data_IF_544337419212
#
_entry.id   IF_544337419212
#
_cell.length_a   1.000
_cell.length_b   1.000
_cell.length_c   1.000
_cell.angle_alpha   90.00
_cell.angle_beta   90.00
_cell.angle_gamma   90.00
#
_symmetry.space_group_name_H-M   'P 1'
#
loop_
_entity.id
_entity.type
_entity.pdbx_description
1 polymer ?
#
# COMPACT_ATOMS: atom_id res chain seq x y z
N UNK A 1 -46.86 -13.69 -6.63
CA UNK A 1 -45.46 -13.64 -7.06
C UNK A 1 -45.15 -12.91 -7.41
N UNK A 2 -44.80 -11.86 -6.87
CA UNK A 2 -43.51 -10.93 -6.59
C UNK A 2 -42.85 -10.69 -6.01
N UNK A 3 -41.84 -11.80 -5.70
CA UNK A 3 -40.63 -11.81 -4.79
C UNK A 3 -39.35 -10.82 -5.20
N UNK A 4 -40.11 -9.35 -5.06
CA UNK A 4 -39.03 -8.15 -4.99
C UNK A 4 -37.71 -8.22 -4.39
N UNK A 5 -36.54 -9.01 -4.52
CA UNK A 5 -35.59 -9.04 -4.78
C UNK A 5 -35.60 -8.26 -2.92
N UNK A 6 -34.73 -9.45 -2.34
CA UNK A 6 -33.79 -9.34 -1.34
C UNK A 6 -32.24 -9.45 -1.92
N UNK A 7 -31.86 -8.62 -3.09
CA UNK A 7 -30.91 -8.44 -3.42
C UNK A 7 -30.32 -6.72 -2.83
N UNK A 8 -28.59 -6.82 -3.06
CA UNK A 8 -28.19 -5.34 -3.01
C UNK A 8 -29.26 -4.53 -3.94
N UNK A 9 -29.35 -3.39 -3.20
CA UNK A 9 -30.16 -2.48 -3.38
C UNK A 9 -29.37 -1.31 -4.14
N UNK A 10 -29.83 -0.56 -5.59
CA UNK A 10 -28.54 -0.15 -6.27
C UNK A 10 -27.89 1.12 -5.62
N UNK A 11 -28.53 1.56 -4.97
CA UNK A 11 -28.36 2.87 -4.15
C UNK A 11 -27.57 2.19 -2.75
N UNK A 12 -27.29 1.19 -2.37
CA UNK A 12 -26.46 1.09 -1.44
C UNK A 12 -25.02 0.56 -2.50
N UNK A 13 -25.02 0.40 -3.45
CA UNK A 13 -24.29 -0.43 -3.96
C UNK A 13 -23.12 1.08 -4.69
N UNK A 14 -24.23 2.17 -5.01
CA UNK A 14 -23.24 3.32 -5.81
C UNK A 14 -23.10 4.21 -4.13
N UNK A 15 -23.95 3.96 -3.08
CA UNK A 15 -23.18 4.64 -1.43
C UNK A 15 -21.98 3.97 -1.56
N UNK A 16 -21.66 2.89 -1.67
CA UNK A 16 -19.99 1.91 -1.23
C UNK A 16 -19.14 2.54 -2.30
N UNK A 17 -19.49 2.28 -3.98
CA UNK A 17 -18.48 3.01 -4.54
C UNK A 17 -18.41 4.55 -4.44
N UNK A 18 -18.77 5.15 -3.94
CA UNK A 18 -18.98 6.70 -3.62
C UNK A 18 -17.73 6.68 -2.74
N UNK A 19 -18.10 6.07 -1.18
CA UNK A 19 -17.74 6.60 -0.24
C UNK A 19 -16.13 5.38 -0.69
N UNK A 20 -16.11 4.49 -1.08
CA UNK A 20 -14.82 4.02 -1.68
C UNK A 20 -13.82 4.93 -2.44
N UNK A 21 -14.54 5.37 -3.37
CA UNK A 21 -14.01 6.32 -4.60
C UNK A 21 -13.53 7.42 -3.95
N UNK A 22 -14.40 8.44 -3.13
CA UNK A 22 -14.16 9.71 -2.39
C UNK A 22 -12.92 8.99 -1.19
N UNK A 23 -12.72 8.13 -0.54
CA UNK A 23 -11.99 7.54 0.34
C UNK A 23 -10.24 7.53 -0.73
N UNK A 24 -10.80 6.96 -1.37
CA UNK A 24 -8.97 7.09 -2.47
C UNK A 24 -8.62 7.78 -2.85
N UNK A 25 -9.66 8.69 -3.42
CA UNK A 25 -9.03 10.33 -3.48
C UNK A 25 -9.04 10.72 -2.45
N UNK A 26 -9.34 11.06 -1.43
CA UNK A 26 -8.70 11.98 0.21
C UNK A 26 -7.49 11.30 0.57
N UNK A 27 -6.99 9.58 0.49
CA UNK A 27 -6.12 9.27 0.67
C UNK A 27 -4.43 9.95 -0.03
N UNK A 28 -4.83 10.16 -1.17
CA UNK A 28 -4.14 10.63 -2.52
C UNK A 28 -3.47 12.09 -2.13
N UNK A 29 -4.15 12.69 -1.65
CA UNK A 29 -3.78 13.93 -1.11
C UNK A 29 -2.57 14.25 -0.13
N UNK A 30 -2.12 15.44 0.03
CA UNK A 30 -1.19 15.95 0.57
C UNK A 30 -1.31 16.32 2.08
N UNK A 31 -2.42 17.08 2.41
CA UNK A 31 -3.22 17.02 3.59
C UNK A 31 -3.40 16.04 4.71
N UNK A 32 -2.53 15.83 5.74
CA UNK A 32 -2.66 14.91 6.57
C UNK A 32 -4.36 14.98 6.77
N UNK A 33 -5.09 16.05 7.26
CA UNK A 33 -6.27 16.20 7.36
C UNK A 33 -7.76 15.24 6.58
N UNK A 34 -6.91 15.62 5.16
CA UNK A 34 -7.85 14.94 4.01
C UNK A 34 -7.51 13.62 3.50
N UNK A 35 -6.28 12.90 3.94
CA UNK A 35 -5.98 11.69 4.46
C UNK A 35 -6.40 10.83 5.43
N UNK A 36 -6.39 11.76 6.57
CA UNK A 36 -6.98 11.16 7.88
C UNK A 36 -8.95 11.36 7.00
N UNK A 37 -9.60 11.67 6.62
CA UNK A 37 -10.85 11.64 6.33
C UNK A 37 -11.26 10.51 4.91
N UNK A 38 -10.11 10.58 4.54
CA UNK A 38 -10.15 9.13 3.73
C UNK A 38 -10.16 7.82 4.01
N UNK A 39 -9.22 7.68 5.33
CA UNK A 39 -9.38 6.79 6.01
C UNK A 39 -10.95 6.34 6.42
N UNK A 40 -11.53 7.34 7.11
CA UNK A 40 -12.65 7.47 7.61
C UNK A 40 -13.67 6.92 6.52
N UNK A 41 -13.30 7.94 5.43
CA UNK A 41 -14.86 7.61 4.37
C UNK A 41 -14.11 6.19 4.22
N UNK A 42 -13.55 5.65 3.91
CA UNK A 42 -12.81 4.20 3.45
C UNK A 42 -13.76 3.09 4.43
N UNK A 43 -13.08 3.34 5.41
CA UNK A 43 -13.58 2.48 6.39
C UNK A 43 -14.83 2.66 6.22
N UNK A 44 -16.06 3.47 6.16
CA UNK A 44 -17.17 3.22 6.10
C UNK A 44 -17.57 2.39 5.05
N UNK A 45 -17.55 2.60 3.92
CA UNK A 45 -17.27 1.92 2.65
C UNK A 45 -17.38 0.47 2.60
N UNK A 46 -16.06 0.43 3.38
CA UNK A 46 -15.44 -1.02 3.79
C UNK A 46 -16.80 -1.61 4.80
N UNK A 47 -17.16 -1.13 5.60
CA UNK A 47 -18.43 -1.45 6.58
C UNK A 47 -19.37 -1.79 6.15
N UNK A 48 -20.18 -0.81 5.00
CA UNK A 48 -21.27 -0.84 3.70
C UNK A 48 -20.93 -2.42 3.39
N UNK A 49 -19.46 -2.41 2.41
CA UNK A 49 -19.22 -3.55 1.90
C UNK A 49 -19.61 -4.87 2.36
N UNK A 50 -18.99 -5.20 3.49
CA UNK A 50 -19.19 -6.25 4.49
C UNK A 50 -20.76 -6.87 4.34
N UNK A 51 -21.42 -5.56 4.79
CA UNK A 51 -22.83 -5.95 5.32
C UNK A 51 -23.53 -6.09 4.03
N UNK A 52 -23.46 -5.85 2.57
CA UNK A 52 -23.39 -6.84 1.37
C UNK A 52 -23.62 -7.50 0.80
N UNK A 53 -22.48 -8.42 1.43
CA UNK A 53 -22.68 -10.05 1.72
C UNK A 53 -22.93 -10.56 2.18
N UNK A 54 -24.02 -10.34 3.26
CA UNK A 54 -24.97 -11.26 4.42
C UNK A 54 -26.45 -10.70 4.28
N UNK A 55 -27.25 -11.94 4.40
CA UNK A 55 -28.62 -11.70 4.18
C UNK A 55 -29.52 -10.41 4.74
N UNK A 56 -30.38 -9.81 4.55
CA UNK A 56 -30.66 -8.55 4.97
C UNK A 56 -32.18 -9.62 5.61
N UNK A 57 -32.48 -9.17 6.94
CA UNK A 57 -33.18 -9.69 7.55
C UNK A 57 -33.78 -8.75 9.17
N UNK A 58 -34.76 -9.70 10.20
CA UNK A 58 -35.39 -9.00 11.17
C UNK A 58 -33.59 -9.27 12.33
N UNK A 59 -33.97 -8.53 13.08
CA UNK A 59 -32.24 -8.85 14.08
C UNK A 59 -32.13 -10.09 14.84
N UNK A 60 -30.14 -10.47 14.93
CA UNK A 60 -30.43 -11.79 15.00
C UNK A 60 -30.62 -12.19 16.49
N UNK A 61 -31.88 -11.46 17.02
CA UNK A 61 -31.75 -12.25 18.24
C UNK A 61 -33.02 -13.00 18.53
N UNK A 62 -32.51 -14.40 19.60
CA UNK A 62 -32.74 -15.38 19.98
C UNK A 62 -34.18 -14.79 20.42
N UNK A 63 -35.25 -15.40 19.90
CA UNK A 63 -36.87 -15.73 21.15
C UNK A 63 -37.68 -14.01 20.11
N UNK A 64 -36.92 -13.68 19.27
CA UNK A 64 -37.88 -12.41 18.35
C UNK A 64 -38.50 -12.41 17.67
N UNK A 65 -38.25 -13.76 16.95
CA UNK A 65 -38.69 -13.96 15.58
C UNK A 65 -38.68 -14.96 14.62
N UNK A 66 -38.75 -15.32 13.89
CA UNK A 66 -38.63 -17.08 13.04
C UNK A 66 -36.99 -16.83 12.56
N UNK A 67 -36.11 -17.93 12.79
CA UNK A 67 -34.87 -18.02 12.63
C UNK A 67 -34.25 -17.45 10.67
N UNK A 68 -35.39 -18.59 10.03
CA UNK A 68 -35.54 -17.80 8.97
C UNK A 68 -35.41 -16.30 8.05
N UNK A 69 -35.90 -15.24 9.21
CA UNK A 69 -36.25 -14.07 8.51
C UNK A 69 -35.28 -13.33 9.55
N UNK A 70 -34.23 -13.62 10.36
CA UNK A 70 -33.57 -13.24 10.60
C UNK A 70 -31.88 -12.60 9.57
N UNK A 71 -31.64 -11.54 10.00
CA UNK A 71 -30.22 -10.96 9.27
C UNK A 71 -29.13 -12.10 9.97
N UNK A 72 -27.68 -12.10 8.87
CA UNK A 72 -26.70 -12.94 8.70
C UNK A 72 -25.96 -12.23 9.95
N UNK A 73 -25.73 -13.07 11.34
CA UNK A 73 -25.23 -12.68 12.38
C UNK A 73 -23.54 -12.55 12.16
N UNK A 74 -22.62 -12.88 10.69
CA UNK A 74 -21.69 -13.19 10.64
C UNK A 74 -20.91 -11.50 10.29
N UNK A 75 -21.92 -11.07 9.46
CA UNK A 75 -21.33 -9.96 8.97
C UNK A 75 -21.57 -8.78 9.83
N UNK A 76 -22.52 -9.24 10.83
CA UNK A 76 -22.59 -7.92 12.15
C UNK A 76 -21.55 -8.66 12.47
N UNK A 77 -21.12 -9.33 13.31
CA UNK A 77 -20.01 -9.76 14.21
C UNK A 77 -18.50 -9.08 13.22
N UNK A 78 -18.23 -9.03 12.15
CA UNK A 78 -17.56 -8.68 11.33
C UNK A 78 -17.07 -7.31 11.32
N UNK A 79 -18.07 -6.84 10.98
CA UNK A 79 -18.47 -5.00 10.69
C UNK A 79 -18.13 -4.16 12.28
N UNK A 80 -18.69 -5.17 13.64
CA UNK A 80 -18.38 -4.55 14.39
C UNK A 80 -16.84 -4.51 14.97
N UNK A 81 -16.18 -5.39 14.71
CA UNK A 81 -14.31 -5.33 14.75
C UNK A 81 -14.03 -4.34 13.72
N UNK A 82 -14.65 -4.71 12.57
CA UNK A 82 -14.19 -3.41 11.78
C UNK A 82 -14.03 -2.18 12.08
N UNK A 83 -15.48 -1.82 12.85
CA UNK A 83 -15.30 -0.40 13.32
C UNK A 83 -14.30 -0.09 14.50
N UNK A 84 -14.25 -0.97 15.33
CA UNK A 84 -13.07 -0.61 16.65
C UNK A 84 -12.01 -0.84 15.84
N UNK A 85 -11.29 -1.60 14.97
CA UNK A 85 -10.31 -1.76 14.33
C UNK A 85 -9.97 0.16 14.27
N UNK A 86 -10.97 0.48 12.75
CA UNK A 86 -10.97 1.77 12.80
C UNK A 86 -10.94 2.79 13.16
N UNK A 87 -11.71 2.82 14.45
CA UNK A 87 -11.75 3.75 15.63
C UNK A 87 -10.32 3.80 16.20
N UNK A 88 -9.43 2.74 16.45
CA UNK A 88 -8.43 2.67 16.65
C UNK A 88 -6.93 3.06 15.96
N UNK A 89 -7.02 2.62 14.93
CA UNK A 89 -6.55 3.20 13.73
C UNK A 89 -6.54 4.71 13.27
N UNK A 90 -7.49 5.09 13.51
CA UNK A 90 -8.53 6.49 13.21
C UNK A 90 -7.66 7.45 14.22
N UNK A 91 -7.70 6.98 15.60
CA UNK A 91 -7.29 7.73 16.95
C UNK A 91 -5.76 7.70 16.82
N UNK A 92 -5.08 6.51 16.59
CA UNK A 92 -3.53 6.87 16.28
C UNK A 92 -3.66 7.81 15.24
N UNK A 93 -3.59 7.82 13.77
CA UNK A 93 -3.69 8.46 12.84
C UNK A 93 -3.47 9.96 13.32
N UNK A 94 -4.44 10.09 14.11
CA UNK A 94 -5.37 11.67 14.68
C UNK A 94 -3.98 12.11 15.76
N UNK A 95 -3.60 11.03 16.30
CA UNK A 95 -2.44 11.53 17.50
C UNK A 95 -1.34 12.04 16.06
N UNK A 96 -0.80 11.31 15.90
CA UNK A 96 -0.08 11.58 14.34
C UNK A 96 0.50 12.65 14.25
N UNK A 97 -0.96 12.62 13.39
CA UNK A 97 -1.30 13.84 12.62
C UNK A 97 -1.14 15.33 13.34
N UNK A 98 -2.05 15.24 14.57
CA UNK A 98 -1.59 16.21 15.83
C UNK A 98 -0.04 16.40 16.00
N UNK A 99 0.94 15.49 16.29
CA UNK A 99 1.91 15.64 16.37
C UNK A 99 3.20 16.07 15.08
N UNK A 100 2.56 16.41 14.14
CA UNK A 100 3.35 16.79 12.99
C UNK A 100 2.94 17.61 13.05
N UNK A 101 1.95 17.81 13.22
CA UNK A 101 1.44 19.72 12.88
C UNK A 101 1.92 20.79 14.23
N UNK A 102 2.04 19.80 15.59
CA UNK A 102 2.57 20.66 16.13
C UNK A 102 4.18 20.72 16.02
N UNK A 103 4.78 20.14 15.54
CA UNK A 103 6.65 20.22 15.20
C UNK A 103 6.63 20.69 14.11
N UNK A 104 5.52 21.35 13.10
CA UNK A 104 6.12 21.41 11.10
C UNK A 104 5.41 22.57 11.38
N UNK A 105 3.95 23.19 11.92
CA UNK A 105 3.32 24.11 12.09
C UNK A 105 2.67 23.99 10.65
N UNK A 106 2.52 22.66 9.61
CA UNK A 106 1.93 22.78 8.94
C UNK A 106 1.14 21.26 8.46
N UNK A 107 0.00 21.05 7.73
CA UNK A 107 -0.98 20.11 7.86
C UNK A 107 -0.24 19.09 6.41
N UNK A 108 0.85 19.32 5.49
CA UNK A 108 1.43 19.07 4.82
C UNK A 108 2.16 17.66 4.99
N UNK A 109 2.52 16.87 4.07
CA UNK A 109 2.91 15.70 3.89
C UNK A 109 4.52 16.03 3.17
N UNK A 110 5.63 16.22 3.62
CA UNK A 110 7.20 16.66 3.35
C UNK A 110 7.50 16.08 2.26
N UNK A 111 7.73 16.08 1.10
CA UNK A 111 9.01 15.47 0.22
C UNK A 111 9.91 14.92 0.64
N UNK A 112 10.83 14.32 0.47
CA UNK A 112 11.81 13.25 1.00
C UNK A 112 12.70 14.55 0.42
N UNK A 113 13.77 13.94 1.46
CA UNK A 113 14.88 15.23 0.97
C UNK A 113 16.03 14.36 0.39
N UNK A 114 15.77 13.08 0.27
CA UNK A 114 16.79 12.06 -0.30
C UNK A 114 16.21 11.81 -1.72
N UNK A 115 14.94 12.35 -2.47
CA UNK A 115 14.08 12.69 -3.48
C UNK A 115 14.75 13.42 -4.21
N UNK A 116 14.90 15.04 -3.24
CA UNK A 116 15.52 16.13 -3.94
C UNK A 116 16.66 15.94 -4.17
N UNK A 117 17.50 15.36 -3.33
CA UNK A 117 18.87 14.83 -3.79
C UNK A 117 19.46 14.09 -5.42
N UNK A 118 18.31 12.89 -5.38
CA UNK A 118 18.13 12.45 -6.38
C UNK A 118 17.81 13.75 -7.55
N UNK A 119 17.05 13.94 -7.67
CA UNK A 119 16.78 15.13 -8.64
C UNK A 119 17.78 15.78 -9.60
N UNK A 120 18.65 16.35 -8.09
CA UNK A 120 20.03 17.45 -8.50
C UNK A 120 20.93 16.59 -8.74
N UNK A 121 21.20 15.47 -8.59
CA UNK A 121 22.00 14.68 -9.27
C UNK A 121 21.87 14.11 -10.76
N UNK A 122 20.28 13.41 -11.45
CA UNK A 122 19.93 13.27 -12.31
C UNK A 122 20.49 14.67 -13.40
N UNK A 123 19.82 15.79 -12.69
CA UNK A 123 20.41 16.80 -13.67
C UNK A 123 21.80 16.98 -13.59
N UNK A 124 22.66 16.65 -12.91
CA UNK A 124 23.77 16.63 -13.69
C UNK A 124 24.74 15.24 -14.01
N UNK A 125 23.87 14.63 -14.63
CA UNK A 125 24.11 13.67 -15.52
C UNK A 125 25.14 12.85 -14.60
N UNK A 126 25.32 12.36 -13.84
CA UNK A 126 25.67 11.55 -12.23
C UNK A 126 25.29 10.43 -12.01
N UNK A 127 23.63 10.31 -12.85
CA UNK A 127 23.28 8.66 -12.55
C UNK A 127 23.56 7.67 -13.25
N UNK A 128 25.00 7.67 -14.40
CA UNK A 128 25.52 6.81 -14.64
C UNK A 128 26.39 6.03 -14.69
N UNK A 129 26.72 6.60 -13.48
CA UNK A 129 27.86 5.96 -12.73
C UNK A 129 27.74 5.35 -11.58
N UNK A 130 27.12 4.24 -11.24
CA UNK A 130 26.86 3.79 -9.83
C UNK A 130 27.02 2.47 -10.04
N UNK A 131 28.48 2.25 -10.59
CA UNK A 131 29.22 1.01 -10.79
C UNK A 131 28.88 0.42 -9.54
N UNK A 132 28.10 -0.98 -9.04
CA UNK A 132 27.93 -1.54 -7.87
C UNK A 132 28.21 -3.23 -8.86
N UNK A 133 29.34 -3.40 -9.23
CA UNK A 133 30.00 -4.95 -9.34
C UNK A 133 30.87 -4.75 -10.15
N UNK A 134 32.58 -4.24 -9.97
CA UNK A 134 33.59 -4.70 -10.19
C UNK A 134 35.12 -4.71 -9.79
N UNK A 135 34.98 -5.57 -9.10
CA UNK A 135 36.12 -6.24 -8.72
C UNK A 135 37.18 -5.67 -9.97
N UNK A 136 38.39 -4.81 -10.24
CA UNK A 136 39.13 -4.95 -10.96
C UNK A 136 39.79 -6.27 -11.08
N UNK A 137 40.16 -6.56 -11.81
CA UNK A 137 41.31 -8.01 -12.77
C UNK A 137 42.48 -8.10 -11.64
N UNK A 138 43.02 -7.31 -10.95
CA UNK A 138 43.99 -7.26 -10.37
C UNK A 138 44.36 -6.69 -9.21
N UNK A 139 42.73 -7.18 -8.42
CA UNK A 139 42.43 -7.15 -6.52
C UNK A 139 42.68 -8.86 -6.37
N UNK A 140 43.30 -9.85 -6.32
CA UNK A 140 43.09 -10.84 -6.35
C UNK A 140 44.73 -11.89 -5.74
N UNK A 141 45.04 -11.90 -4.64
CA UNK A 141 46.32 -12.29 -4.59
C UNK A 141 46.81 -13.55 -4.45
N UNK A 142 45.50 -14.04 -5.20
CA UNK A 142 45.41 -15.62 -4.92
C UNK A 142 45.74 -16.22 -6.52
N UNK A 143 45.58 -15.00 -7.27
CA UNK A 143 46.35 -15.38 -9.08
C UNK A 143 47.74 -15.46 -9.46
N UNK A 144 47.84 -16.90 -9.38
CA UNK A 144 49.45 -16.83 -9.56
C UNK A 144 49.31 -17.09 -11.32
N UNK A 145 49.65 -16.41 -11.97
CA UNK A 145 49.42 -17.23 -13.15
C UNK A 145 50.41 -17.58 -13.68
N UNK A 146 50.69 -19.07 -14.24
CA UNK A 146 51.65 -20.36 -14.50
C UNK A 146 52.45 -19.46 -15.89
N UNK A 147 53.63 -18.78 -15.96
CA UNK A 147 54.59 -18.95 -17.16
C UNK A 147 54.55 -19.45 -18.04
N UNK A 148 54.14 -18.69 -19.36
CA UNK A 148 53.79 -19.30 -20.74
C UNK A 148 55.23 -19.84 -20.59
N UNK A 149 54.77 -21.73 -21.00
CA UNK A 149 56.23 -22.38 -21.86
C UNK A 149 56.38 -21.79 -22.77
N UNK A 150 58.08 -21.12 -22.93
CA UNK A 150 58.49 -20.72 -23.81
C UNK A 150 58.57 -21.88 -25.16
N UNK A 151 57.88 -22.06 -26.06
CA UNK A 151 57.96 -22.84 -27.36
C UNK A 151 58.22 -22.32 -28.24
N UNK A 152 59.98 -21.99 -28.26
CA UNK A 152 61.20 -21.80 -29.29
C UNK A 152 60.94 -22.10 -30.43
N UNK A 153 60.30 -22.14 -31.22
CA UNK A 153 60.23 -22.74 -32.26
C UNK A 153 61.80 -22.16 -33.94
N UNK A 154 61.64 -23.56 -33.82
CA UNK A 154 62.81 -24.03 -35.26
C UNK A 154 62.91 -23.25 -36.43
N UNK A 155 63.37 -22.42 -36.11
CA UNK A 155 64.01 -21.41 -37.65
C UNK A 155 65.66 -21.69 -37.93
N UNK A 156 65.59 -22.31 -39.42
CA UNK A 156 67.06 -23.03 -39.71
C UNK A 156 67.21 -21.97 -40.98
N UNK A 157 68.58 -22.15 -41.27
CA UNK A 157 69.14 -21.60 -42.86
C UNK A 157 69.25 -20.49 -42.75
N UNK A 158 70.16 -19.57 -43.55
CA UNK A 158 70.92 -19.48 -44.44
C UNK A 158 72.31 -18.99 -44.03
N UNK A 159 73.51 -18.44 -44.08
CA UNK A 159 74.34 -19.11 -45.19
C UNK A 159 76.00 -19.22 -44.71
#
# INVERSE_FOLDING_TARGET
MTESGAGPTLVLVVAVAVLVGCGVILLLERSLTRILLGVILLGNGVNLLILLGGRSGGAPIVGTGAVGQMSDPLPQAMVLTAIVITFGFTAFLLAVAYRSWYLTGDDEVPDDLEDRQIIRRAGRNEAGAVDHGGEGPDGDPEQVDPEPARRRLRRGKES
#
